data_IF_900478994220
#
_entry.id   IF_900478994220
#
_cell.length_a   1.000
_cell.length_b   1.000
_cell.length_c   1.000
_cell.angle_alpha   90.00
_cell.angle_beta   90.00
_cell.angle_gamma   90.00
#
_symmetry.space_group_name_H-M   'P 1'
#
loop_
_entity.id
_entity.type
_entity.pdbx_description
1 polymer ?
#
# COMPACT_ATOMS: atom_id res chain seq x y z
N UNK A 1 33.18 15.27 -29.41
CA UNK A 1 32.94 14.68 -28.37
C UNK A 1 33.75 13.59 -27.75
N UNK A 2 34.69 13.59 -27.03
CA UNK A 2 36.14 12.93 -26.86
C UNK A 2 35.80 11.42 -25.94
N UNK A 3 36.59 10.69 -26.83
CA UNK A 3 36.61 9.00 -26.59
C UNK A 3 36.46 8.77 -24.95
N UNK A 4 36.74 9.72 -24.34
CA UNK A 4 37.26 9.36 -22.95
C UNK A 4 35.99 10.15 -21.76
N UNK A 5 34.84 10.56 -22.31
CA UNK A 5 33.54 10.65 -21.61
C UNK A 5 32.77 9.09 -22.11
N UNK A 6 33.23 9.25 -23.29
CA UNK A 6 32.04 7.86 -23.33
C UNK A 6 32.85 6.31 -22.44
N UNK A 7 34.26 6.40 -22.07
CA UNK A 7 34.53 5.07 -20.86
C UNK A 7 34.24 5.97 -19.85
N UNK A 8 33.69 6.91 -19.51
CA UNK A 8 33.09 7.39 -18.09
C UNK A 8 32.25 6.74 -17.59
N UNK A 9 31.15 7.00 -18.67
CA UNK A 9 29.51 7.00 -18.91
C UNK A 9 29.28 5.13 -18.97
N UNK A 10 30.37 4.34 -19.03
CA UNK A 10 30.45 2.99 -19.44
C UNK A 10 30.38 2.50 -18.08
N UNK A 11 31.97 2.90 -17.72
CA UNK A 11 32.39 2.71 -16.06
C UNK A 11 30.96 2.85 -15.01
N UNK A 12 30.41 4.12 -15.46
CA UNK A 12 29.67 4.09 -13.84
C UNK A 12 28.38 3.62 -14.34
N UNK A 13 27.84 3.51 -15.62
CA UNK A 13 26.71 1.84 -15.29
C UNK A 13 27.14 0.88 -15.19
N UNK A 14 28.31 0.43 -15.59
CA UNK A 14 28.89 -0.89 -14.72
C UNK A 14 29.05 -1.00 -13.41
N UNK A 15 29.39 -0.02 -12.20
CA UNK A 15 29.35 0.37 -10.98
C UNK A 15 27.78 0.36 -10.49
N UNK A 16 26.63 0.22 -11.14
CA UNK A 16 25.61 0.68 -11.04
C UNK A 16 25.05 -0.98 -11.07
N UNK A 17 25.33 -1.80 -11.84
CA UNK A 17 25.19 -3.16 -12.10
C UNK A 17 25.61 -3.84 -11.06
N UNK A 18 27.08 -3.81 -10.30
CA UNK A 18 27.67 -4.37 -9.62
C UNK A 18 27.47 -4.25 -8.15
N UNK A 19 26.83 -3.14 -7.97
CA UNK A 19 26.37 -3.02 -6.48
C UNK A 19 24.71 -4.38 -6.30
N UNK A 20 24.06 -4.43 -6.87
CA UNK A 20 22.69 -4.85 -6.75
C UNK A 20 22.73 -6.27 -6.84
N UNK A 21 23.92 -6.68 -7.40
CA UNK A 21 24.17 -8.41 -7.44
C UNK A 21 24.78 -8.73 -5.85
N UNK A 22 25.35 -7.49 -4.93
CA UNK A 22 26.43 -8.56 -3.69
C UNK A 22 25.40 -8.61 -2.82
N UNK A 23 23.79 -7.73 -2.40
CA UNK A 23 22.94 -7.51 -1.37
C UNK A 23 22.11 -9.03 -1.86
N UNK A 24 22.11 -10.58 -2.72
CA UNK A 24 21.71 -11.83 -2.25
C UNK A 24 22.45 -13.11 -1.81
N UNK A 25 23.26 -12.98 -1.40
CA UNK A 25 24.83 -14.02 -1.25
C UNK A 25 24.58 -14.17 -0.30
N UNK A 26 24.34 -13.81 1.21
CA UNK A 26 24.48 -14.69 2.28
C UNK A 26 23.19 -15.35 2.91
N UNK A 27 22.61 -16.43 2.65
CA UNK A 27 21.68 -17.46 3.54
C UNK A 27 22.28 -18.50 2.83
N UNK A 28 23.89 -19.38 3.35
CA UNK A 28 23.64 -20.50 3.06
C UNK A 28 24.99 -20.90 3.88
N UNK A 29 24.42 -21.26 5.33
CA UNK A 29 25.62 -22.49 5.82
C UNK A 29 24.69 -23.11 7.12
N UNK A 30 23.91 -24.23 6.84
CA UNK A 30 23.42 -25.12 8.07
C UNK A 30 24.58 -26.11 8.23
N UNK A 31 25.29 -26.36 9.56
CA UNK A 31 25.58 -27.95 9.82
C UNK A 31 25.31 -28.60 10.22
N UNK A 32 24.70 -30.19 9.96
CA UNK A 32 24.31 -31.17 10.57
C UNK A 32 25.36 -31.42 11.82
N UNK A 33 24.61 -31.60 12.75
CA UNK A 33 25.24 -32.39 13.58
C UNK A 33 24.04 -33.50 14.07
N UNK A 34 23.72 -34.93 14.32
CA UNK A 34 22.86 -35.78 15.12
C UNK A 34 23.33 -36.11 16.44
N UNK A 35 22.26 -36.40 17.06
CA UNK A 35 22.59 -37.55 18.28
C UNK A 35 21.00 -37.75 18.82
N UNK A 36 20.47 -38.24 18.79
CA UNK A 36 19.44 -39.33 19.41
C UNK A 36 19.67 -39.33 21.18
N UNK A 37 18.28 -39.29 21.50
CA UNK A 37 18.10 -40.45 22.86
C UNK A 37 16.71 -40.09 22.93
N UNK A 38 16.05 -41.16 23.03
CA UNK A 38 14.37 -41.46 23.25
C UNK A 38 14.45 -41.89 25.26
N UNK A 39 13.21 -40.73 25.56
CA UNK A 39 12.94 -41.33 27.16
C UNK A 39 11.20 -40.88 26.70
N UNK A 40 10.91 -42.09 27.07
CA UNK A 40 9.00 -42.26 27.56
C UNK A 40 8.65 -41.31 28.81
N UNK A 41 7.50 -40.67 29.23
CA UNK A 41 6.86 -41.15 29.99
C UNK A 41 5.13 -40.51 29.88
N UNK A 42 4.15 -41.41 30.33
CA UNK A 42 3.19 -41.51 30.47
C UNK A 42 2.37 -40.17 31.46
N UNK A 43 1.10 -40.57 31.38
CA UNK A 43 0.42 -39.22 31.73
C UNK A 43 -0.37 -39.32 32.66
N UNK A 44 -1.47 -38.36 33.42
CA UNK A 44 -2.53 -37.99 34.05
C UNK A 44 -2.33 -37.97 35.41
N UNK A 45 -3.47 -37.48 36.33
CA UNK A 45 -4.86 -37.13 35.95
C UNK A 45 -5.70 -35.52 36.00
N UNK A 46 -6.99 -35.72 35.28
CA UNK A 46 -7.57 -34.84 35.57
C UNK A 46 -8.42 -34.57 37.26
N UNK A 47 -8.45 -33.21 37.73
CA UNK A 47 -9.38 -32.57 38.93
C UNK A 47 -10.27 -31.31 38.50
N UNK A 48 -11.66 -31.50 38.61
CA UNK A 48 -12.22 -30.28 38.96
C UNK A 48 -12.60 -29.70 39.74
N UNK A 49 -12.68 -28.77 40.31
CA UNK A 49 -13.30 -27.92 41.46
C UNK A 49 -14.34 -27.60 40.98
N UNK A 50 -15.33 -27.97 42.08
CA UNK A 50 -16.88 -27.60 42.64
C UNK A 50 -16.75 -25.93 43.12
N UNK A 51 -17.91 -25.67 42.87
CA UNK A 51 -18.68 -24.32 42.96
C UNK A 51 -19.22 -24.39 44.62
N UNK A 52 -18.54 -23.02 45.00
CA UNK A 52 -19.44 -23.05 45.84
C UNK A 52 -20.72 -22.00 46.00
N UNK A 53 -21.58 -22.01 47.51
CA UNK A 53 -22.79 -21.04 47.11
C UNK A 53 -23.31 -19.59 47.59
N UNK A 54 -23.96 -19.21 46.89
CA UNK A 54 -25.00 -18.17 46.96
C UNK A 54 -25.17 -17.67 48.07
N UNK A 55 -25.13 -16.57 49.15
CA UNK A 55 -25.46 -15.97 50.08
C UNK A 55 -25.97 -14.25 49.85
N UNK A 56 -27.42 -14.31 50.01
CA UNK A 56 -28.00 -13.02 49.87
C UNK A 56 -27.63 -12.54 51.03
N UNK A 57 -27.51 -11.11 50.86
CA UNK A 57 -27.58 -10.01 52.15
C UNK A 57 -29.36 -9.29 52.34
N UNK A 58 -29.52 -9.39 52.90
CA UNK A 58 -30.84 -8.58 53.73
C UNK A 58 -30.77 -6.66 53.55
N UNK A 59 -31.87 -6.38 53.31
CA UNK A 59 -32.52 -5.09 52.99
C UNK A 59 -32.13 -4.38 54.52
N UNK A 60 -31.36 -2.93 54.84
CA UNK A 60 -31.90 -2.04 55.64
C UNK A 60 -31.86 -0.65 55.48
N UNK A 61 -33.01 0.04 55.56
CA UNK A 61 -33.50 0.95 54.78
C UNK A 61 -33.10 2.51 56.46
N UNK A 62 -32.07 3.08 55.44
CA UNK A 62 -32.05 4.12 55.86
C UNK A 62 -32.26 5.62 55.34
N UNK A 63 -33.18 6.50 55.79
CA UNK A 63 -33.77 7.66 55.21
C UNK A 63 -32.98 8.73 56.14
N UNK A 64 -32.37 9.14 54.45
CA UNK A 64 -31.63 10.65 54.17
C UNK A 64 -32.15 11.75 53.83
N UNK A 65 -32.34 13.21 54.55
CA UNK A 65 -33.02 14.25 53.90
C UNK A 65 -32.94 15.00 52.59
N UNK A 66 -33.88 15.08 51.83
CA UNK A 66 -33.14 15.78 50.65
C UNK A 66 -33.07 16.61 50.69
N UNK A 67 -31.52 17.25 50.31
CA UNK A 67 -31.19 19.02 49.98
C UNK A 67 -31.07 18.58 48.58
N UNK A 68 -31.77 19.89 48.16
CA UNK A 68 -32.05 20.07 46.58
C UNK A 68 -30.58 21.35 46.29
N UNK A 69 -30.15 20.46 45.88
CA UNK A 69 -29.03 21.49 44.85
C UNK A 69 -29.08 21.38 43.33
N UNK A 70 -29.40 22.88 42.92
CA UNK A 70 -29.97 23.19 41.50
C UNK A 70 -28.83 22.67 40.56
N UNK A 71 -29.03 21.53 40.05
CA UNK A 71 -28.52 21.43 39.16
C UNK A 71 -28.15 22.31 37.57
N UNK A 72 -26.92 23.08 37.96
CA UNK A 72 -26.46 23.68 36.43
C UNK A 72 -26.54 22.45 35.15
N UNK A 73 -27.70 22.67 34.31
CA UNK A 73 -27.35 21.52 33.20
C UNK A 73 -26.31 22.43 32.70
N UNK A 74 -25.12 22.01 32.54
CA UNK A 74 -24.09 22.24 31.64
C UNK A 74 -24.70 21.31 30.16
N UNK A 75 -25.54 22.63 28.99
CA UNK A 75 -25.65 22.02 27.45
C UNK A 75 -24.15 21.60 26.99
N UNK A 76 -24.28 20.33 27.68
CA UNK A 76 -22.94 19.17 26.54
C UNK A 76 -23.35 19.51 25.12
N UNK A 77 -23.42 20.33 24.52
CA UNK A 77 -22.91 20.40 22.99
C UNK A 77 -22.06 19.39 22.27
N UNK A 78 -23.06 18.51 21.62
CA UNK A 78 -22.58 17.12 21.14
C UNK A 78 -21.86 17.85 19.74
N UNK A 79 -20.88 18.00 19.68
CA UNK A 79 -20.12 18.11 18.51
C UNK A 79 -20.54 17.23 17.44
N UNK A 80 -20.92 17.73 15.88
CA UNK A 80 -21.73 17.33 14.67
C UNK A 80 -20.72 15.86 14.50
N UNK A 81 -20.96 14.61 14.06
CA UNK A 81 -20.15 14.04 13.68
C UNK A 81 -19.00 14.29 13.14
N UNK A 82 -17.41 13.47 12.59
CA UNK A 82 -17.08 14.37 11.77
C UNK A 82 -17.26 14.03 10.61
N UNK A 83 -17.69 13.05 9.81
CA UNK A 83 -18.00 13.27 8.29
C UNK A 83 -19.10 14.30 8.06
N UNK A 84 -20.26 15.05 8.99
CA UNK A 84 -20.78 16.50 8.73
C UNK A 84 -20.37 17.33 8.48
N UNK A 85 -18.93 17.34 8.81
CA UNK A 85 -17.85 18.30 9.19
C UNK A 85 -17.29 18.57 7.98
N UNK A 86 -16.83 17.53 7.27
CA UNK A 86 -15.96 17.18 5.94
C UNK A 86 -16.22 18.16 5.55
N UNK A 87 -16.75 19.07 5.26
CA UNK A 87 -17.40 20.11 4.05
C UNK A 87 -17.09 19.86 3.10
N UNK A 88 -16.45 18.79 2.02
CA UNK A 88 -16.36 18.11 1.03
C UNK A 88 -17.32 17.85 -0.32
N UNK A 89 -17.02 18.43 -0.83
CA UNK A 89 -18.84 18.61 -1.82
C UNK A 89 -17.69 17.98 -3.53
N UNK A 90 -17.04 17.29 -3.31
CA UNK A 90 -16.00 16.93 -4.61
C UNK A 90 -16.62 14.94 -4.84
N UNK A 91 -17.37 15.56 -6.25
CA UNK A 91 -17.22 14.18 -7.26
C UNK A 91 -16.19 13.69 -7.78
N UNK A 92 -16.05 11.71 -8.07
CA UNK A 92 -15.06 11.39 -8.37
C UNK A 92 -14.54 11.90 -9.62
N UNK A 93 -15.35 12.13 -10.62
CA UNK A 93 -14.70 12.84 -11.81
C UNK A 93 -14.00 14.16 -11.42
N UNK A 94 -14.22 15.05 -10.57
CA UNK A 94 -13.52 16.17 -10.06
C UNK A 94 -12.16 16.06 -9.60
N UNK A 95 -12.09 14.95 -9.81
CA UNK A 95 -10.95 14.18 -8.40
C UNK A 95 -9.69 14.47 -9.75
N UNK A 96 -8.68 14.26 -9.16
CA UNK A 96 -6.93 14.11 -9.98
C UNK A 96 -7.45 12.61 -10.79
N UNK A 97 -6.70 12.62 -11.75
CA UNK A 97 -6.75 11.41 -12.39
C UNK A 97 -6.62 9.96 -11.61
N UNK A 98 -5.68 10.29 -11.30
CA UNK A 98 -4.89 9.06 -10.19
C UNK A 98 -5.55 8.16 -8.74
N UNK A 99 -6.22 9.92 -8.72
CA UNK A 99 -7.49 9.01 -7.41
C UNK A 99 -9.31 8.91 -7.67
N UNK A 100 -9.00 9.15 -8.66
CA UNK A 100 -10.61 9.15 -9.10
C UNK A 100 -10.84 6.71 -8.69
N UNK A 101 -11.85 6.71 -8.03
CA UNK A 101 -12.33 5.46 -7.50
C UNK A 101 -12.41 4.31 -8.63
N UNK A 102 -11.45 3.35 -9.29
CA UNK A 102 -11.85 2.29 -9.73
C UNK A 102 -12.51 1.45 -9.45
N UNK A 103 -13.38 1.57 -8.07
CA UNK A 103 -14.32 0.64 -7.34
C UNK A 103 -16.00 1.48 -7.77
N UNK A 104 -15.69 2.46 -8.10
CA UNK A 104 -17.23 3.32 -8.29
C UNK A 104 -17.10 4.11 -9.79
N UNK A 105 -18.59 4.36 -10.35
CA UNK A 105 -18.80 5.33 -11.48
C UNK A 105 -18.69 4.07 -12.43
N UNK A 106 -18.93 4.49 -13.69
CA UNK A 106 -18.80 4.19 -15.08
C UNK A 106 -17.55 4.28 -15.84
N UNK A 107 -16.75 4.84 -15.43
CA UNK A 107 -15.27 5.17 -16.26
C UNK A 107 -14.18 4.09 -15.55
N UNK A 108 -13.54 3.94 -15.80
CA UNK A 108 -12.02 2.99 -15.70
C UNK A 108 -11.19 3.55 -16.63
N UNK A 109 -10.48 4.78 -15.30
CA UNK A 109 -9.23 5.19 -16.12
C UNK A 109 -7.65 4.52 -16.16
N UNK A 110 -7.40 4.49 -17.36
CA UNK A 110 -5.82 4.23 -17.31
C UNK A 110 -5.07 3.14 -16.47
N UNK A 111 -6.66 1.92 -16.84
CA UNK A 111 -6.34 0.36 -16.32
C UNK A 111 -5.18 -0.12 -16.99
N UNK A 112 -4.34 -0.80 -17.02
CA UNK A 112 -3.14 -1.16 -17.18
C UNK A 112 -3.22 -2.75 -17.40
N UNK A 113 -3.11 -3.62 -18.78
CA UNK A 113 -2.89 -4.84 -19.35
C UNK A 113 -1.54 -5.29 -20.53
N UNK A 114 -1.24 -6.64 -19.98
CA UNK A 114 -0.19 -6.92 -20.86
C UNK A 114 -0.57 -7.93 -21.80
N UNK A 115 -0.11 -7.66 -23.23
CA UNK A 115 -0.65 -8.92 -24.23
C UNK A 115 0.92 -9.50 -23.95
N UNK A 116 0.84 -11.09 -24.21
CA UNK A 116 2.14 -11.87 -24.53
C UNK A 116 2.18 -12.10 -26.30
N UNK A 117 1.18 -12.45 -26.61
CA UNK A 117 1.38 -12.95 -28.32
C UNK A 117 0.14 -11.81 -28.91
N UNK A 118 0.42 -11.68 -30.12
CA UNK A 118 -0.61 -11.15 -30.89
C UNK A 118 -1.72 -12.19 -31.11
N UNK A 119 -2.97 -11.31 -31.09
CA UNK A 119 -4.36 -12.08 -31.04
C UNK A 119 -4.38 -12.27 -29.72
N UNK A 120 -3.90 -12.18 -29.12
CA UNK A 120 -4.40 -12.31 -27.16
C UNK A 120 -5.61 -11.00 -26.91
N UNK A 121 -6.74 -12.09 -25.74
CA UNK A 121 -7.63 -11.52 -25.35
C UNK A 121 -7.45 -11.14 -23.92
N UNK A 122 -7.80 -10.24 -23.08
CA UNK A 122 -7.76 -9.67 -22.01
C UNK A 122 -8.63 -9.32 -21.61
N UNK A 123 -9.09 -9.60 -20.13
CA UNK A 123 -10.18 -8.79 -19.52
C UNK A 123 -9.48 -7.93 -19.09
N UNK A 124 -10.39 -6.45 -18.82
CA UNK A 124 -10.31 -5.18 -18.34
C UNK A 124 -11.08 -6.06 -16.51
N UNK A 125 -10.82 -4.95 -15.39
CA UNK A 125 -11.82 -4.71 -14.19
C UNK A 125 -13.00 -5.29 -14.68
N UNK A 126 -14.04 -4.23 -15.62
CA UNK A 126 -15.14 -4.55 -16.29
C UNK A 126 -15.32 -4.49 -17.49
N UNK A 127 -16.02 -5.29 -17.77
CA UNK A 127 -16.57 -5.53 -19.52
C UNK A 127 -16.51 -4.14 -19.70
N UNK A 128 -15.81 -4.22 -21.35
CA UNK A 128 -16.02 -2.75 -21.97
C UNK A 128 -17.07 -2.61 -22.90
N UNK A 129 -17.66 -1.43 -22.26
CA UNK A 129 -18.95 -0.88 -22.81
C UNK A 129 -18.34 -0.52 -24.25
N UNK A 130 -17.29 0.76 -23.99
CA UNK A 130 -16.40 1.73 -25.09
C UNK A 130 -15.40 2.13 -24.83
N UNK A 131 -14.01 2.19 -25.65
CA UNK A 131 -12.89 2.52 -25.60
C UNK A 131 -12.90 3.99 -25.53
N UNK A 132 -12.57 5.03 -24.33
CA UNK A 132 -12.02 6.33 -24.56
C UNK A 132 -10.54 6.30 -25.07
N UNK A 133 -9.34 5.43 -24.84
CA UNK A 133 -8.60 5.53 -24.94
C UNK A 133 -7.02 4.09 -24.95
N UNK A 134 -6.82 3.84 -26.04
CA UNK A 134 -5.71 2.90 -26.09
C UNK A 134 -4.72 3.40 -25.81
N UNK A 135 -3.12 3.72 -24.72
CA UNK A 135 -2.08 4.30 -25.23
C UNK A 135 -0.91 3.23 -24.61
N UNK A 136 0.50 3.51 -25.10
CA UNK A 136 1.38 2.94 -24.23
C UNK A 136 1.83 3.70 -22.81
N UNK A 137 2.88 2.76 -22.03
CA UNK A 137 2.27 3.16 -20.38
C UNK A 137 3.09 4.83 -20.70
N UNK A 138 3.93 5.00 -21.09
CA UNK A 138 4.29 6.42 -20.97
C UNK A 138 3.38 7.55 -21.95
N UNK A 139 1.95 6.87 -21.71
CA UNK A 139 1.62 7.84 -22.74
C UNK A 139 1.50 8.52 -24.74
N UNK A 140 2.77 8.20 -25.03
CA UNK A 140 3.44 8.63 -25.75
C UNK A 140 2.46 8.17 -27.56
N UNK A 141 2.14 6.66 -27.65
CA UNK A 141 1.70 6.13 -28.50
C UNK A 141 0.38 5.87 -28.03
N UNK A 142 -1.16 6.63 -29.08
CA UNK A 142 -1.95 6.04 -28.69
C UNK A 142 -2.31 4.92 -29.90
N UNK A 143 -3.11 3.83 -29.64
CA UNK A 143 -3.77 2.62 -30.55
C UNK A 143 -4.77 2.57 -30.96
N UNK A 144 -4.60 2.71 -31.98
CA UNK A 144 -6.47 2.76 -32.91
C UNK A 144 -7.21 1.40 -33.26
N UNK A 145 -8.35 1.32 -32.90
CA UNK A 145 -9.33 0.48 -33.15
C UNK A 145 -9.20 -0.12 -34.01
N UNK A 146 -10.09 -1.48 -34.48
CA UNK A 146 -9.80 -1.61 -35.96
C UNK A 146 -8.48 -2.34 -36.06
N UNK A 147 -7.60 -1.97 -35.78
CA UNK A 147 -5.78 -1.87 -36.23
C UNK A 147 -5.20 -2.11 -35.48
N UNK A 148 -4.96 -1.66 -34.24
CA UNK A 148 -4.44 -1.91 -32.84
C UNK A 148 -4.61 -3.54 -32.53
N UNK A 149 -5.96 -2.83 -32.30
CA UNK A 149 -7.18 -3.48 -31.17
C UNK A 149 -8.49 -3.72 -31.58
N UNK A 150 -9.21 -4.50 -31.24
CA UNK A 150 -10.66 -4.57 -31.18
C UNK A 150 -10.89 -5.10 -29.61
N UNK A 151 -12.52 -4.99 -29.75
CA UNK A 151 -13.05 -5.18 -28.80
C UNK A 151 -14.10 -6.50 -28.63
N UNK A 152 -13.85 -7.48 -28.15
CA UNK A 152 -15.00 -9.06 -28.08
C UNK A 152 -15.21 -9.32 -27.01
N UNK A 153 -16.81 -9.57 -27.01
CA UNK A 153 -17.23 -9.76 -25.73
C UNK A 153 -16.63 -8.96 -24.72
N UNK A 154 -17.24 -7.96 -24.44
CA UNK A 154 -16.15 -6.93 -23.62
C UNK A 154 -14.92 -7.08 -23.33
N UNK A 155 -14.04 -7.58 -24.20
CA UNK A 155 -12.73 -7.86 -24.09
C UNK A 155 -11.83 -7.22 -24.93
N UNK A 156 -10.48 -6.66 -24.39
CA UNK A 156 -10.04 -6.27 -25.17
C UNK A 156 -8.99 -7.51 -25.84
N UNK A 157 -8.96 -7.17 -27.54
CA UNK A 157 -8.17 -8.03 -28.30
C UNK A 157 -7.17 -7.59 -28.93
N UNK A 158 -5.49 -7.67 -28.90
CA UNK A 158 -5.02 -7.04 -29.97
C UNK A 158 -4.55 -7.77 -31.11
N UNK A 159 -5.01 -7.22 -31.93
CA UNK A 159 -4.86 -7.38 -33.57
C UNK A 159 -3.29 -8.31 -33.76
N UNK A 160 -3.56 -9.06 -34.79
CA UNK A 160 -2.39 -9.76 -35.63
C UNK A 160 -1.10 -8.93 -36.15
N UNK A 161 -1.65 -7.88 -36.42
CA UNK A 161 -0.75 -6.48 -37.33
C UNK A 161 -0.64 -5.24 -36.40
N UNK A 162 -1.01 -5.65 -34.81
CA UNK A 162 -0.82 -4.26 -33.93
C UNK A 162 0.32 -3.76 -34.02
N UNK A 163 0.62 -2.45 -33.56
CA UNK A 163 1.71 -1.61 -32.83
C UNK A 163 2.03 -1.92 -31.61
N UNK A 164 0.75 -2.54 -31.17
CA UNK A 164 1.18 -2.84 -29.42
C UNK A 164 2.09 -3.88 -29.12
N UNK A 165 3.18 -3.27 -28.35
CA UNK A 165 4.45 -4.51 -27.73
C UNK A 165 4.07 -6.04 -27.48
N UNK A 166 4.10 -6.88 -27.89
CA UNK A 166 4.01 -7.96 -27.16
C UNK A 166 5.45 -8.85 -27.01
N UNK A 167 5.95 -9.31 -25.66
CA UNK A 167 6.81 -10.16 -25.30
C UNK A 167 6.83 -11.76 -26.27
N UNK A 168 5.52 -12.12 -26.16
CA UNK A 168 5.44 -13.80 -26.82
C UNK A 168 5.94 -14.70 -25.36
N UNK A 169 4.62 -15.31 -25.43
CA UNK A 169 4.10 -16.93 -24.56
C UNK A 169 5.68 -16.93 -24.35
N UNK A 170 6.70 -17.63 -25.55
CA UNK A 170 7.83 -18.14 -25.65
C UNK A 170 8.67 -17.24 -24.62
N UNK A 171 8.76 -16.34 -24.97
CA UNK A 171 9.85 -15.25 -24.28
C UNK A 171 9.82 -15.46 -22.58
N UNK A 172 8.79 -15.31 -22.65
CA UNK A 172 7.46 -14.98 -21.13
C UNK A 172 8.03 -16.13 -20.56
N UNK A 173 7.64 -17.67 -20.71
CA UNK A 173 7.55 -18.68 -20.22
C UNK A 173 8.96 -19.74 -19.85
N UNK A 174 9.89 -18.88 -20.79
CA UNK A 174 11.62 -19.80 -20.54
C UNK A 174 12.67 -18.72 -20.80
N UNK A 175 12.13 -17.85 -19.58
CA UNK A 175 13.66 -16.57 -19.38
C UNK A 175 14.18 -17.28 -18.52
N UNK A 176 15.59 -17.15 -19.50
CA UNK A 176 16.86 -17.68 -18.73
C UNK A 176 17.52 -17.00 -17.93
N UNK A 177 17.78 -17.66 -16.65
CA UNK A 177 18.30 -16.59 -15.30
C UNK A 177 16.81 -16.37 -14.48
N UNK A 178 15.58 -16.71 -15.00
CA UNK A 178 14.66 -16.33 -13.88
C UNK A 178 15.24 -16.79 -12.52
N UNK A 179 14.50 -16.01 -11.29
CA UNK A 179 14.12 -16.12 -10.26
C UNK A 179 13.29 -16.43 -9.53
N UNK A 180 12.06 -16.15 -11.23
CA UNK A 180 10.35 -16.44 -11.20
C UNK A 180 10.21 -17.75 -11.52
N UNK A 181 9.78 -18.79 -11.05
CA UNK A 181 9.09 -20.03 -11.81
C UNK A 181 7.54 -20.13 -11.78
N UNK A 182 7.00 -20.71 -12.68
CA UNK A 182 5.42 -20.81 -13.12
C UNK A 182 5.52 -22.22 -13.46
N UNK A 183 5.13 -23.42 -12.80
CA UNK A 183 5.01 -24.99 -13.55
C UNK A 183 6.49 -25.33 -13.97
N UNK A 184 6.76 -25.09 -13.21
CA UNK A 184 9.38 -25.25 -13.02
C UNK A 184 9.63 -25.13 -14.24
N UNK A 185 9.10 -23.45 -14.92
CA UNK A 185 9.66 -22.98 -16.09
C UNK A 185 9.83 -21.64 -15.55
N UNK A 186 10.71 -20.99 -16.19
CA UNK A 186 12.11 -19.65 -15.82
C UNK A 186 10.49 -18.95 -16.55
N UNK A 187 10.20 -17.64 -15.61
CA UNK A 187 9.28 -16.84 -16.39
C UNK A 187 10.06 -15.77 -16.29
N UNK A 188 9.46 -14.30 -17.08
CA UNK A 188 9.68 -13.17 -17.76
C UNK A 188 10.05 -12.63 -16.48
N UNK A 189 10.81 -11.57 -15.82
CA UNK A 189 11.25 -10.69 -14.80
C UNK A 189 11.68 -9.36 -14.95
N UNK A 190 11.81 -8.57 -14.24
CA UNK A 190 12.96 -7.24 -14.50
C UNK A 190 12.03 -6.16 -13.92
N UNK A 191 12.91 -5.11 -13.04
CA UNK A 191 12.32 -3.83 -12.34
C UNK A 191 12.77 -2.81 -13.67
N UNK A 192 11.51 -2.55 -13.73
CA UNK A 192 11.23 -1.34 -14.91
C UNK A 192 11.25 -1.94 -16.14
N UNK A 193 11.22 -2.85 -16.25
CA UNK A 193 11.10 -3.62 -18.25
C UNK A 193 10.03 -4.13 -18.29
N UNK A 194 8.81 -4.37 -17.15
CA UNK A 194 7.65 -5.13 -17.68
C UNK A 194 6.48 -4.07 -18.10
N UNK A 195 6.39 -2.80 -17.54
CA UNK A 195 5.64 -1.70 -18.01
C UNK A 195 6.02 -1.47 -19.45
N UNK A 196 7.39 -1.78 -20.39
CA UNK A 196 7.19 -1.40 -21.59
C UNK A 196 6.35 -2.00 -22.57
N UNK A 197 5.71 -3.51 -22.07
CA UNK A 197 5.09 -4.41 -22.68
C UNK A 197 3.55 -4.30 -21.92
N UNK A 198 3.52 -3.33 -21.23
CA UNK A 198 1.82 -3.10 -20.79
C UNK A 198 1.31 -2.05 -21.74
N UNK A 199 0.12 -1.99 -21.89
CA UNK A 199 -0.35 -0.89 -22.08
C UNK A 199 -1.65 -0.25 -21.45
N UNK A 200 -2.39 1.32 -21.29
CA UNK A 200 -3.30 1.90 -20.71
C UNK A 200 -4.25 2.07 -21.18
N UNK A 201 -5.18 1.51 -20.78
CA UNK A 201 -6.67 1.68 -21.23
C UNK A 201 -7.91 2.52 -20.05
N UNK A 202 -8.53 3.51 -21.05
CA UNK A 202 -9.37 4.17 -20.41
C UNK A 202 -10.70 3.86 -21.47
N UNK A 203 -11.64 3.20 -20.23
CA UNK A 203 -13.18 2.76 -21.07
C UNK A 203 -14.10 3.00 -20.14
N UNK A 204 -15.25 2.88 -20.81
CA UNK A 204 -16.70 2.75 -20.47
C UNK A 204 -16.96 1.77 -19.65
N UNK A 205 -17.74 1.13 -18.83
CA UNK A 205 -18.21 0.23 -18.47
C UNK A 205 -19.77 0.40 -17.69
N UNK A 206 -20.97 -0.27 -17.81
CA UNK A 206 -22.10 -0.75 -16.93
C UNK A 206 -21.89 -1.96 -15.43
N UNK A 207 -20.87 -2.21 -15.71
CA UNK A 207 -21.04 -2.99 -14.69
C UNK A 207 -20.49 -2.38 -13.15
N UNK A 208 -21.16 -3.01 -12.16
CA UNK A 208 -20.72 -2.55 -10.73
C UNK A 208 -19.28 -3.13 -10.23
N UNK A 209 -18.54 -2.84 -9.43
CA UNK A 209 -17.64 -3.71 -8.60
C UNK A 209 -18.11 -4.62 -7.88
N UNK A 210 -17.91 -5.84 -7.62
CA UNK A 210 -18.64 -6.87 -6.83
C UNK A 210 -17.66 -7.79 -5.82
N UNK A 211 -16.20 -6.84 -5.99
CA UNK A 211 -15.07 -7.61 -4.90
C UNK A 211 -14.96 -6.67 -3.84
N UNK A 212 -14.30 -7.18 -3.25
CA UNK A 212 -13.62 -6.53 -1.65
C UNK A 212 -13.28 -4.61 -2.06
N UNK A 213 -14.09 -4.32 -1.15
CA UNK A 213 -14.37 -2.62 -0.97
C UNK A 213 -13.42 -2.75 0.33
N UNK A 214 -12.62 -1.40 1.09
CA UNK A 214 -12.08 -1.39 2.27
C UNK A 214 -13.79 -0.62 2.64
N UNK A 215 -13.67 -0.46 3.99
CA UNK A 215 -14.61 0.33 5.02
C UNK A 215 -13.75 1.71 5.31
N UNK A 216 -14.41 2.57 5.20
CA UNK A 216 -13.62 3.92 5.92
C UNK A 216 -13.58 3.88 7.06
N UNK A 217 -12.47 4.25 8.26
CA UNK A 217 -12.15 4.33 9.29
C UNK A 217 -12.02 5.91 9.64
N UNK A 218 -13.16 6.65 8.81
CA UNK A 218 -13.20 7.74 9.51
C UNK A 218 -13.41 8.59 11.08
N UNK A 219 -14.11 7.76 11.88
CA UNK A 219 -14.24 7.72 12.73
C UNK A 219 -12.83 7.44 13.82
N UNK A 220 -11.92 6.35 13.24
CA UNK A 220 -10.50 6.50 13.99
C UNK A 220 -9.19 7.39 13.72
N UNK A 221 -9.84 7.72 12.58
CA UNK A 221 -8.92 9.07 12.20
C UNK A 221 -9.41 10.55 12.57
N UNK A 222 -10.32 10.82 13.06
CA UNK A 222 -11.04 12.11 13.48
C UNK A 222 -9.83 12.99 13.99
N UNK A 223 -9.29 12.88 14.68
CA UNK A 223 -8.50 14.13 15.11
C UNK A 223 -7.42 14.35 14.14
N UNK A 224 -6.64 13.43 13.11
CA UNK A 224 -5.88 14.22 12.20
C UNK A 224 -7.09 14.72 11.23
N UNK A 225 -7.76 14.13 10.99
CA UNK A 225 -9.02 14.58 9.56
C UNK A 225 -9.44 16.39 10.28
N UNK A 226 -9.97 16.24 11.67
CA UNK A 226 -10.03 17.61 12.33
C UNK A 226 -9.32 18.42 11.91
N UNK A 227 -7.75 18.08 12.17
CA UNK A 227 -6.52 19.21 12.03
C UNK A 227 -6.56 19.59 10.57
N UNK A 228 -7.11 18.57 9.41
CA UNK A 228 -6.92 18.71 8.46
C UNK A 228 -8.19 20.15 7.52
N UNK A 229 -9.64 19.56 8.57
CA UNK A 229 -10.65 20.55 8.21
C UNK A 229 -10.20 21.96 9.02
N UNK A 230 -9.47 22.04 9.55
CA UNK A 230 -9.37 23.08 10.41
C UNK A 230 -8.09 24.03 10.15
N UNK A 231 -6.94 23.37 8.68
CA UNK A 231 -6.21 24.59 7.99
C UNK A 231 -4.93 24.03 9.07
N UNK A 232 -4.90 23.54 9.65
CA UNK A 232 -3.34 23.38 10.40
C UNK A 232 -2.44 22.69 9.72
N UNK A 233 -1.27 23.05 9.95
CA UNK A 233 -0.15 22.20 9.17
C UNK A 233 -0.05 20.74 9.66
N UNK A 234 -0.11 19.62 9.23
CA UNK A 234 0.93 18.80 9.38
C UNK A 234 1.36 17.76 8.91
N UNK A 235 1.93 16.71 9.48
CA UNK A 235 3.46 15.77 8.53
C UNK A 235 2.48 14.48 8.37
N UNK A 236 2.58 13.95 7.47
CA UNK A 236 2.16 12.33 7.06
C UNK A 236 3.75 11.58 6.77
N UNK A 237 4.24 11.15 7.38
CA UNK A 237 5.51 10.36 7.91
C UNK A 237 4.94 8.99 7.35
N UNK A 238 5.94 8.14 6.29
CA UNK A 238 5.81 7.05 5.88
C UNK A 238 7.04 6.20 6.07
N UNK A 239 6.65 5.04 6.28
CA UNK A 239 7.76 3.93 6.80
C UNK A 239 7.67 2.63 6.71
N UNK A 240 8.41 2.07 5.60
CA UNK A 240 8.22 0.94 4.95
C UNK A 240 9.35 0.47 4.06
N UNK A 241 8.92 -0.76 3.32
CA UNK A 241 9.79 -1.32 2.49
C UNK A 241 9.66 -1.00 0.98
N UNK A 242 10.36 -1.75 0.32
CA UNK A 242 10.35 -0.66 -1.24
C UNK A 242 8.88 -0.73 -2.06
N UNK A 243 8.02 -1.38 -1.53
CA UNK A 243 6.73 -0.55 -2.14
C UNK A 243 6.66 0.71 -1.52
N UNK A 244 7.21 0.84 -0.46
CA UNK A 244 6.74 2.33 0.17
C UNK A 244 7.35 3.16 -0.23
N UNK A 245 8.86 2.98 -0.35
CA UNK A 245 9.97 3.20 -0.93
C UNK A 245 9.52 3.88 -2.46
N UNK A 246 8.60 3.31 -3.76
CA UNK A 246 8.00 3.36 -4.29
C UNK A 246 8.82 2.46 -5.27
N UNK A 247 8.99 1.70 -5.63
CA UNK A 247 9.74 0.50 -6.70
C UNK A 247 9.34 0.55 -7.50
N UNK A 248 9.17 0.43 -8.54
CA UNK A 248 8.74 0.03 -10.24
C UNK A 248 7.56 1.59 -10.65
N UNK A 249 7.39 2.32 -9.74
CA UNK A 249 6.75 3.40 -9.86
C UNK A 249 7.88 4.37 -11.37
N UNK A 250 6.77 5.35 -12.04
CA UNK A 250 7.63 5.89 -12.84
C UNK A 250 8.48 7.09 -12.64
N UNK A 251 7.63 7.70 -12.19
CA UNK A 251 8.74 8.47 -10.71
C UNK A 251 9.89 8.13 -10.33
N UNK A 252 10.23 6.97 -9.60
CA UNK A 252 11.12 6.32 -9.11
C UNK A 252 12.18 6.18 -9.83
N UNK A 253 11.76 5.75 -11.37
CA UNK A 253 12.77 5.00 -12.37
C UNK A 253 12.95 6.62 -13.05
N UNK A 254 12.03 7.52 -13.12
CA UNK A 254 12.65 8.85 -14.10
C UNK A 254 12.13 8.87 -15.58
N UNK A 255 10.85 8.37 -15.44
CA UNK A 255 11.03 8.18 -17.25
C UNK A 255 9.12 8.53 -16.93
N UNK A 256 8.72 8.68 -18.12
CA UNK A 256 6.88 9.42 -18.27
C UNK A 256 6.20 8.08 -17.71
N UNK A 257 4.80 8.05 -17.31
CA UNK A 257 4.68 9.91 -17.09
C UNK A 257 4.82 10.32 -15.97
N UNK A 258 5.95 9.57 -14.80
CA UNK A 258 6.51 10.37 -13.98
C UNK A 258 5.31 10.30 -12.36
N UNK A 259 4.77 9.46 -12.51
CA UNK A 259 3.65 9.14 -11.76
C UNK A 259 4.48 8.15 -10.08
N UNK A 260 3.74 9.38 -9.15
CA UNK A 260 4.43 8.51 -7.89
C UNK A 260 4.03 7.88 -7.38
N UNK A 261 4.48 6.63 -6.45
CA UNK A 261 4.06 5.88 -5.66
C UNK A 261 2.82 6.62 -4.61
N UNK A 262 2.14 5.23 -4.32
CA UNK A 262 0.97 5.43 -3.23
C UNK A 262 0.87 6.50 -2.09
N UNK A 263 2.13 6.65 -2.04
CA UNK A 263 2.90 7.15 -0.53
C UNK A 263 2.38 9.00 -0.96
N UNK A 264 2.76 9.59 -1.92
CA UNK A 264 3.11 10.61 -2.85
C UNK A 264 1.62 10.97 -3.43
N UNK A 265 1.00 10.00 -3.72
CA UNK A 265 -0.51 10.07 -4.85
C UNK A 265 -1.15 10.32 -3.13
N UNK A 266 -1.21 9.77 -1.95
CA UNK A 266 -2.05 9.83 -0.71
C UNK A 266 -2.19 10.93 -0.55
N UNK A 267 -0.68 11.67 -0.22
CA UNK A 267 -0.74 12.70 0.25
C UNK A 267 -1.10 14.10 -0.59
N UNK A 268 -0.66 13.84 -1.98
CA UNK A 268 -0.77 14.62 -3.34
C UNK A 268 -2.83 14.89 -2.99
N UNK A 269 -3.48 14.05 -3.19
CA UNK A 269 -4.98 13.87 -2.80
C UNK A 269 -5.60 14.61 -1.58
N UNK A 270 -5.16 14.02 -0.51
CA UNK A 270 -4.70 15.25 0.68
C UNK A 270 -5.04 16.53 0.66
N UNK A 271 -3.62 17.19 0.09
CA UNK A 271 -3.79 18.69 -0.44
C UNK A 271 -4.81 18.46 -1.33
N UNK A 272 -4.85 18.65 -2.58
CA UNK A 272 -6.26 18.77 -3.50
C UNK A 272 -7.57 18.75 -2.75
N UNK A 273 -7.73 17.72 -1.64
CA UNK A 273 -8.94 17.39 -1.39
C UNK A 273 -9.28 18.70 -0.01
N UNK A 274 -8.56 18.93 0.68
CA UNK A 274 -8.32 20.11 1.33
C UNK A 274 -7.67 21.35 1.40
N UNK A 275 -6.68 21.78 0.06
CA UNK A 275 -6.82 23.09 -0.64
C UNK A 275 -5.00 23.47 0.25
N UNK A 276 -4.37 22.34 0.24
CA UNK A 276 -2.85 22.53 1.24
C UNK A 276 -2.05 22.88 -0.09
N UNK A 277 -1.00 22.76 -0.04
CA UNK A 277 0.07 21.98 -0.04
C UNK A 277 0.96 21.14 0.29
N UNK A 278 2.08 20.83 -0.43
CA UNK A 278 3.13 19.42 -0.06
C UNK A 278 4.28 19.86 -0.20
N UNK A 279 4.65 19.45 0.80
CA UNK A 279 6.48 19.93 1.35
C UNK A 279 7.02 18.79 1.48
N UNK A 280 7.98 18.15 0.63
CA UNK A 280 8.65 16.84 0.10
C UNK A 280 10.05 17.16 1.45
N UNK A 281 10.23 16.33 2.01
CA UNK A 281 11.35 16.25 2.69
C UNK A 281 12.61 15.65 2.22
N UNK A 282 13.88 16.01 2.34
CA UNK A 282 14.38 14.85 1.95
C UNK A 282 15.91 14.94 3.31
N UNK A 283 15.13 13.70 4.55
CA UNK A 283 15.97 13.31 5.13
C UNK A 283 17.21 13.32 5.28
N UNK A 284 18.09 13.81 3.82
CA UNK A 284 19.58 13.42 3.94
C UNK A 284 20.11 11.73 4.42
N UNK A 285 18.77 11.05 4.21
CA UNK A 285 19.09 9.41 4.44
C UNK A 285 18.88 8.76 3.18
N UNK A 286 18.94 9.70 2.20
CA UNK A 286 19.08 9.31 1.18
C UNK A 286 20.41 8.84 0.20
N UNK A 287 21.80 9.71 1.27
CA UNK A 287 22.75 9.50 0.39
C UNK A 287 23.74 8.81 0.60
N UNK A 288 23.66 7.43 1.46
CA UNK A 288 23.89 6.12 1.91
C UNK A 288 23.22 4.90 1.31
N UNK A 289 21.72 4.85 0.76
CA UNK A 289 21.11 3.68 0.53
C UNK A 289 20.11 4.62 -0.61
N UNK A 290 19.36 3.24 -0.71
CA UNK A 290 18.23 3.88 -1.93
C UNK A 290 17.07 4.12 -1.83
N UNK A 291 17.03 5.47 -0.91
CA UNK A 291 15.49 5.80 -0.92
C UNK A 291 14.78 6.69 -1.49
N UNK A 292 13.74 7.00 -1.48
CA UNK A 292 13.01 7.44 -2.13
C UNK A 292 13.29 8.65 -2.82
N UNK A 293 13.26 9.15 -3.96
CA UNK A 293 13.42 10.60 -4.85
C UNK A 293 12.25 11.09 -4.30
N UNK A 294 12.98 12.08 -3.81
CA UNK A 294 11.79 13.43 -2.98
C UNK A 294 11.66 14.42 -4.46
N UNK A 295 10.46 14.59 -4.29
CA UNK A 295 10.34 16.22 -5.64
C UNK A 295 10.90 17.72 -4.97
N UNK A 296 11.63 18.27 -5.98
CA UNK A 296 12.46 19.21 -5.92
C UNK A 296 11.48 20.46 -5.84
N UNK A 297 10.25 20.56 -6.01
CA UNK A 297 9.34 21.35 -5.97
C UNK A 297 7.60 20.92 -5.41
N UNK A 298 7.22 21.54 -4.41
CA UNK A 298 5.72 21.63 -3.93
C UNK A 298 4.93 20.96 -4.65
N UNK A 299 3.87 20.43 -4.21
CA UNK A 299 2.53 20.51 -4.67
C UNK A 299 1.58 21.48 -4.17
N UNK A 300 0.37 21.78 -5.28
CA UNK A 300 -0.65 22.08 -4.77
C UNK A 300 -0.85 23.37 -4.20
N UNK A 301 -1.73 24.22 -4.07
CA UNK A 301 -1.62 25.35 -3.76
C UNK A 301 -1.27 25.97 -2.55
N UNK A 302 -1.68 25.55 -1.51
CA UNK A 302 -1.14 25.58 0.06
C UNK A 302 -2.24 27.17 0.98
N UNK A 303 -3.69 27.18 0.22
CA UNK A 303 -4.31 28.29 0.72
C UNK A 303 -4.84 27.81 1.74
N UNK A 304 -5.40 26.80 2.46
CA UNK A 304 -5.29 26.49 3.70
C UNK A 304 -4.12 26.27 4.49
N UNK A 305 -3.08 25.41 4.01
CA UNK A 305 -2.24 25.05 4.71
C UNK A 305 -0.90 23.89 4.35
N UNK A 306 -0.35 23.46 5.19
CA UNK A 306 0.71 22.67 4.85
C UNK A 306 0.84 20.84 4.90
N UNK A 307 0.75 20.20 4.04
CA UNK A 307 1.20 18.54 4.46
C UNK A 307 2.88 18.65 4.06
N UNK A 308 2.95 18.43 5.47
CA UNK A 308 4.84 18.18 5.38
C UNK A 308 4.70 16.45 4.67
N UNK A 309 5.41 16.14 4.09
CA UNK A 309 5.55 14.35 3.71
C UNK A 309 7.09 13.93 4.24
N UNK A 310 7.36 13.56 4.50
CA UNK A 310 8.22 12.39 5.29
C UNK A 310 8.13 11.09 4.72
N UNK A 311 9.06 10.42 4.43
CA UNK A 311 9.10 9.12 3.71
C UNK A 311 10.50 8.35 3.87
N UNK A 312 10.55 7.48 4.57
CA UNK A 312 11.99 6.77 4.95
C UNK A 312 11.81 5.63 4.65
N UNK A 313 11.30 4.96 3.73
CA UNK A 313 11.50 3.56 3.29
C UNK A 313 12.60 2.98 2.76
N UNK A 314 12.91 1.47 3.08
CA UNK A 314 14.31 1.24 2.03
C UNK A 314 13.76 0.18 1.62
N UNK A 315 14.08 0.01 0.45
CA UNK A 315 13.99 -1.52 -0.52
C UNK A 315 14.77 -2.77 0.42
N UNK A 316 13.84 -3.87 0.08
CA UNK A 316 14.53 -5.19 0.74
C UNK A 316 14.08 -5.14 2.12
N UNK A 317 13.78 -4.04 3.10
CA UNK A 317 13.82 -4.25 4.30
C UNK A 317 12.46 -4.77 4.70
N UNK A 318 12.79 -6.01 5.70
CA UNK A 318 11.80 -6.46 6.62
C UNK A 318 10.97 -5.94 8.05
N UNK A 319 10.04 -6.49 8.41
CA UNK A 319 9.72 -5.82 9.64
C UNK A 319 11.02 -5.85 11.07
N UNK A 320 11.45 -6.94 10.92
CA UNK A 320 12.82 -6.92 11.82
C UNK A 320 13.79 -5.68 11.38
N UNK A 321 14.35 -5.17 10.40
CA UNK A 321 15.05 -4.09 10.26
C UNK A 321 14.07 -2.90 10.32
N UNK A 322 12.66 -3.15 10.23
CA UNK A 322 11.72 -1.59 10.47
C UNK A 322 12.35 -1.26 11.84
N UNK A 323 11.89 -2.42 13.11
CA UNK A 323 12.69 -2.20 14.44
C UNK A 323 13.60 -2.04 14.77
N UNK A 324 14.74 -2.22 14.01
CA UNK A 324 15.70 -2.19 14.60
C UNK A 324 16.57 -1.28 14.07
N UNK A 325 15.75 -0.29 13.15
CA UNK A 325 16.42 1.10 12.52
C UNK A 325 15.50 2.42 13.21
N UNK A 326 14.08 1.76 13.91
CA UNK A 326 13.21 3.18 14.19
C UNK A 326 13.59 3.71 15.05
N UNK A 327 15.14 4.03 15.84
CA UNK A 327 15.20 5.59 16.29
C UNK A 327 15.75 6.10 15.23
N UNK A 328 16.61 5.86 14.29
CA UNK A 328 17.33 6.75 12.78
C UNK A 328 16.33 6.57 12.18
N UNK A 329 15.58 5.91 11.60
CA UNK A 329 14.81 6.33 10.56
C UNK A 329 13.19 7.15 10.83
N UNK A 330 12.85 6.74 12.03
CA UNK A 330 11.72 7.35 12.68
C UNK A 330 12.30 8.58 13.54
N UNK A 331 12.40 7.69 14.94
CA UNK A 331 12.18 8.98 15.92
C UNK A 331 13.30 10.22 15.60
N UNK A 332 14.45 10.01 15.13
CA UNK A 332 15.11 11.48 14.73
C UNK A 332 14.45 11.99 13.57
N UNK A 333 13.62 11.51 12.92
CA UNK A 333 13.30 12.62 11.81
C UNK A 333 12.03 13.12 12.31
N UNK A 334 10.82 12.35 13.14
CA UNK A 334 10.34 12.69 14.21
C UNK A 334 9.98 14.01 14.83
N UNK A 335 11.31 13.69 15.62
CA UNK A 335 11.73 14.95 16.76
C UNK A 335 12.30 16.14 15.30
N UNK A 336 12.09 16.58 14.40
CA UNK A 336 12.81 17.35 13.25
C UNK A 336 11.54 17.83 12.47
N UNK A 337 10.58 16.80 12.19
CA UNK A 337 9.45 17.20 11.65
C UNK A 337 8.33 16.91 11.48
N UNK A 338 7.85 16.28 12.84
CA UNK A 338 6.82 16.00 13.35
C UNK A 338 6.42 14.86 12.86
N UNK A 339 5.24 14.56 13.37
CA UNK A 339 4.14 13.12 12.60
C UNK A 339 2.58 13.06 13.08
N UNK A 340 2.00 13.71 12.35
CA UNK A 340 0.45 13.95 12.65
C UNK A 340 -0.35 12.21 12.70
N UNK A 341 -0.16 11.61 11.26
CA UNK A 341 -0.18 10.45 10.42
C UNK A 341 1.07 9.41 10.16
N UNK A 342 1.29 8.65 11.31
CA UNK A 342 2.23 7.70 11.09
C UNK A 342 1.53 6.21 9.84
N UNK A 343 2.36 6.23 8.44
CA UNK A 343 2.01 5.29 8.02
C UNK A 343 3.24 4.27 7.91
N UNK A 344 2.41 2.89 8.19
CA UNK A 344 3.41 1.72 8.09
C UNK A 344 3.38 0.85 7.56
N UNK A 345 4.27 0.62 6.42
CA UNK A 345 3.93 -0.77 5.29
C UNK A 345 4.99 -1.59 5.40
N UNK A 346 5.40 -2.57 6.08
CA UNK A 346 6.04 -3.80 6.04
C UNK A 346 5.30 -4.79 5.80
N UNK A 347 5.84 -5.89 5.13
CA UNK A 347 5.48 -7.42 4.84
C UNK A 347 5.82 -8.11 3.72
N UNK A 348 6.32 -7.66 2.66
CA UNK A 348 6.32 -8.20 1.48
C UNK A 348 7.91 -8.95 1.85
N UNK A 349 8.70 -8.55 2.64
CA UNK A 349 10.23 -9.41 2.93
C UNK A 349 10.00 -10.04 3.99
N UNK A 350 8.71 -9.85 4.58
CA UNK A 350 8.86 -11.01 5.98
C UNK A 350 8.64 -12.78 5.83
N UNK A 351 8.73 -13.27 4.62
CA UNK A 351 8.42 -14.45 3.97
C UNK A 351 8.87 -15.29 4.43
N UNK A 352 10.33 -15.15 5.57
CA UNK A 352 10.75 -16.28 6.11
C UNK A 352 9.96 -16.61 7.76
N UNK A 353 9.33 -15.17 7.54
CA UNK A 353 8.52 -15.42 9.26
C UNK A 353 7.48 -15.12 9.25
N UNK A 354 6.85 -16.16 10.54
CA UNK A 354 5.28 -16.48 10.95
C UNK A 354 4.65 -14.76 10.94
N UNK A 355 3.41 -15.06 10.28
CA UNK A 355 2.41 -13.52 10.55
C UNK A 355 2.44 -13.46 11.60
N UNK A 356 2.81 -13.58 12.70
CA UNK A 356 2.82 -13.04 14.60
C UNK A 356 3.43 -12.61 14.54
N UNK A 357 4.85 -13.03 14.20
CA UNK A 357 5.80 -12.31 13.89
C UNK A 357 5.96 -10.44 13.18
N UNK A 358 5.59 -10.99 12.64
CA UNK A 358 5.34 -9.38 11.64
C UNK A 358 4.54 -8.63 12.22
N UNK A 359 3.41 -8.98 12.71
CA UNK A 359 2.32 -8.14 14.21
C UNK A 359 2.99 -7.69 14.83
N UNK A 360 3.83 -8.81 15.56
CA UNK A 360 4.77 -8.27 16.99
C UNK A 360 5.66 -7.09 16.63
N UNK A 361 6.40 -7.16 15.57
CA UNK A 361 7.32 -6.16 14.79
C UNK A 361 6.71 -5.26 14.96
N UNK A 362 5.39 -4.67 14.08
CA UNK A 362 4.32 -3.74 13.88
C UNK A 362 4.31 -3.09 15.23
N UNK A 363 3.58 -3.94 16.12
CA UNK A 363 3.52 -3.41 17.17
C UNK A 363 4.08 -2.34 17.96
N UNK A 364 5.49 -3.11 17.74
CA UNK A 364 6.93 -3.17 18.35
C UNK A 364 7.12 -1.18 18.03
N UNK A 365 7.13 -1.26 16.72
CA UNK A 365 7.36 -0.04 15.80
C UNK A 365 6.01 1.37 16.28
N UNK A 366 4.73 0.80 16.48
CA UNK A 366 3.22 1.47 17.02
C UNK A 366 3.84 1.86 18.17
N UNK A 367 4.16 0.73 19.37
CA UNK A 367 4.09 1.31 20.68
C UNK A 367 5.18 2.63 20.72
N UNK A 368 6.60 2.11 20.06
CA UNK A 368 7.59 3.08 20.07
C UNK A 368 7.14 4.51 19.60
N UNK A 369 6.07 4.84 18.02
CA UNK A 369 5.72 5.52 18.18
C UNK A 369 4.78 6.58 18.76
N UNK A 370 3.96 6.19 19.83
CA UNK A 370 3.21 6.29 20.66
C UNK A 370 3.82 6.93 22.28
N UNK A 371 5.28 6.07 22.08
CA UNK A 371 6.23 6.85 23.09
C UNK A 371 6.58 8.41 22.80
N UNK A 372 6.81 8.88 21.83
CA UNK A 372 7.38 9.48 20.77
C UNK A 372 5.99 11.51 20.96
N UNK A 373 5.11 10.34 19.92
CA UNK A 373 3.46 11.06 19.65
C UNK A 373 2.69 10.44 20.30
N UNK A 374 2.52 10.61 21.52
CA UNK A 374 0.87 10.02 22.06
C UNK A 374 -0.27 10.36 21.50
N UNK A 375 -0.36 11.01 20.63
CA UNK A 375 -1.63 11.69 19.67
C UNK A 375 -1.42 11.46 18.57
N UNK A 376 -0.98 10.58 17.70
CA UNK A 376 -0.59 10.47 16.30
C UNK A 376 -1.37 9.50 16.08
N UNK A 377 -2.04 9.39 14.75
CA UNK A 377 -3.15 8.38 14.01
C UNK A 377 -2.38 7.61 13.46
N UNK A 378 -2.47 6.00 13.12
CA UNK A 378 -1.62 5.47 12.66
C UNK A 378 -2.35 4.38 11.91
N UNK A 379 -1.85 4.33 10.08
CA UNK A 379 -2.13 3.55 9.53
C UNK A 379 -1.46 2.44 9.03
N UNK A 380 -1.75 0.85 9.36
CA UNK A 380 -1.11 -0.01 8.41
C UNK A 380 -1.37 -0.05 7.46
N UNK A 381 -0.51 -0.61 6.22
CA UNK A 381 -0.72 -0.97 4.96
C UNK A 381 -0.45 -2.24 4.90
N UNK A 382 -1.18 -3.04 4.52
CA UNK A 382 -0.91 -4.52 3.79
C UNK A 382 -0.29 -4.57 3.06
N UNK A 383 0.31 -5.57 2.82
CA UNK A 383 0.98 -5.73 1.30
C UNK A 383 0.67 -6.71 0.29
N UNK A 384 0.39 -6.25 -1.04
CA UNK A 384 -0.67 -6.82 -2.09
C UNK A 384 0.36 -8.65 -1.93
N UNK A 385 -0.87 -9.18 -2.70
CA UNK A 385 -0.54 -10.50 -3.24
C UNK A 385 0.95 -10.28 -4.28
N UNK A 386 1.83 -11.61 -3.94
CA UNK A 386 3.12 -11.55 -4.64
C UNK A 386 2.69 -12.41 -5.98
N UNK A 387 3.40 -12.24 -6.72
CA UNK A 387 3.13 -13.35 -7.92
C UNK A 387 3.11 -14.74 -7.32
N UNK A 388 2.25 -15.81 -8.04
CA UNK A 388 2.07 -16.98 -7.61
C UNK A 388 3.44 -17.50 -7.73
N UNK A 389 4.05 -18.53 -7.03
CA UNK A 389 5.21 -19.55 -7.54
C UNK A 389 6.59 -18.74 -7.23
N UNK A 390 6.61 -17.21 -6.96
CA UNK A 390 7.77 -16.22 -6.73
C UNK A 390 8.17 -17.12 -5.33
N UNK A 391 9.36 -16.58 -5.04
CA UNK A 391 9.81 -16.77 -3.74
C UNK A 391 9.53 -15.86 -2.36
N UNK A 392 8.67 -14.71 -3.04
CA UNK A 392 7.88 -14.39 -2.14
C UNK A 392 6.24 -14.69 -1.92
N UNK A 393 5.82 -15.78 -2.82
CA UNK A 393 4.41 -15.95 -2.57
C UNK A 393 4.90 -17.20 -1.37
N UNK A 394 4.72 -16.80 0.18
CA UNK A 394 5.04 -17.10 1.00
C UNK A 394 3.34 -17.42 2.11
N UNK A 395 3.17 -18.47 2.76
CA UNK A 395 1.86 -18.94 3.31
C UNK A 395 1.44 -17.73 4.29
N UNK A 396 2.90 -17.11 4.99
CA UNK A 396 2.47 -16.30 5.94
C UNK A 396 2.03 -15.17 5.80
N UNK A 397 2.06 -14.22 4.41
CA UNK A 397 1.95 -13.40 3.58
C UNK A 397 0.40 -13.26 3.55
N UNK A 398 -0.38 -14.66 2.76
CA UNK A 398 -1.75 -14.52 3.11
C UNK A 398 -2.26 -14.61 4.27
N UNK A 399 -1.59 -14.42 5.51
CA UNK A 399 -2.26 -14.09 6.47
C UNK A 399 -1.75 -12.86 7.74
N UNK A 400 -0.83 -12.09 7.42
CA UNK A 400 -1.05 -10.75 7.44
C UNK A 400 -1.71 -9.57 7.94
N UNK A 401 -2.55 -9.46 6.83
CA UNK A 401 -3.32 -8.69 7.25
C UNK A 401 -4.25 -9.03 8.48
N UNK A 402 -5.08 -10.09 7.84
CA UNK A 402 -5.61 -10.26 9.44
C UNK A 402 -5.11 -10.40 10.61
N UNK A 403 -3.58 -10.41 10.38
CA UNK A 403 -2.91 -10.42 12.11
C UNK A 403 -3.00 -9.01 12.20
N UNK A 404 -2.61 -8.34 11.12
CA UNK A 404 -2.61 -6.27 11.36
C UNK A 404 -4.19 -6.04 11.92
N UNK A 405 -4.81 -6.40 11.63
CA UNK A 405 -6.53 -6.13 11.49
C UNK A 405 -6.53 -6.41 12.92
N UNK A 406 -6.25 -7.61 13.41
CA UNK A 406 -6.23 -8.22 15.12
C UNK A 406 -5.79 -7.33 16.10
N UNK A 407 -4.48 -6.73 15.51
CA UNK A 407 -3.62 -5.93 16.13
C UNK A 407 -4.47 -4.39 16.55
N UNK A 408 -4.66 -4.00 15.02
CA UNK A 408 -5.48 -2.78 14.92
C UNK A 408 -6.71 -2.63 15.86
N UNK A 409 -7.45 -3.78 15.88
CA UNK A 409 -8.56 -3.89 16.98
C UNK A 409 -8.05 -3.98 18.47
N UNK A 410 -7.46 -4.26 18.65
CA UNK A 410 -6.36 -4.98 20.04
C UNK A 410 -6.07 -3.02 20.39
N UNK A 411 -5.70 -2.45 19.24
CA UNK A 411 -4.97 -0.78 19.97
C UNK A 411 -5.97 0.07 19.72
N UNK A 412 -7.19 -0.21 19.50
CA UNK A 412 -8.46 0.33 19.63
C UNK A 412 -8.89 0.72 20.76
N UNK A 413 -8.56 -0.77 21.55
CA UNK A 413 -9.01 -0.74 22.95
C UNK A 413 -8.83 0.12 23.92
N UNK A 414 -6.78 0.28 23.10
CA UNK A 414 -6.55 1.24 24.41
C UNK A 414 -6.81 2.74 23.66
N UNK A 415 -7.69 3.11 22.86
CA UNK A 415 -7.81 4.57 22.94
C UNK A 415 -6.96 4.97 21.63
N UNK A 416 -6.02 3.95 21.38
CA UNK A 416 -5.35 4.32 20.09
C UNK A 416 -5.68 4.28 18.78
N UNK A 417 -5.60 5.09 17.96
CA UNK A 417 -5.86 5.86 16.80
C UNK A 417 -5.01 4.92 15.80
N UNK A 418 -5.78 3.63 15.22
CA UNK A 418 -5.01 2.49 14.45
C UNK A 418 -5.97 1.64 13.74
N UNK A 419 -5.94 2.17 12.25
CA UNK A 419 -6.79 0.88 11.53
C UNK A 419 -5.63 0.22 9.98
N UNK A 420 -6.17 -0.51 9.59
CA UNK A 420 -5.43 -0.72 8.13
C UNK A 420 -6.23 -0.78 7.19
N UNK A 421 -5.47 -0.20 6.07
CA UNK A 421 -5.68 -0.04 4.66
C UNK A 421 -5.00 -1.87 4.07
N UNK A 422 -6.44 -2.36 3.86
CA UNK A 422 -6.64 -4.02 3.46
C UNK A 422 -5.97 -3.90 1.56
N UNK A 423 -5.35 -3.84 1.74
CA UNK A 423 -4.65 -3.53 0.22
C UNK A 423 -4.32 -5.42 -0.19
N UNK A 424 -3.68 -6.60 0.83
CA UNK A 424 -3.84 -7.93 0.45
C UNK A 424 -5.61 -7.98 -0.14
N UNK A 425 -6.65 -8.13 0.60
CA UNK A 425 -7.74 -8.14 0.13
C UNK A 425 -8.05 -7.84 -1.08
N UNK A 426 -8.15 -6.22 -1.23
CA UNK A 426 -8.00 -5.55 -2.81
C UNK A 426 -7.30 -5.92 -3.85
N UNK A 427 -6.23 -6.52 -3.65
CA UNK A 427 -5.38 -7.65 -4.66
C UNK A 427 -5.90 -9.01 -4.91
N UNK A 428 -6.29 -9.00 -3.75
CA UNK A 428 -7.09 -10.97 -4.35
C UNK A 428 -8.23 -10.20 -5.13
N UNK A 429 -8.94 -10.03 -4.91
CA UNK A 429 -10.16 -9.37 -5.20
C UNK A 429 -9.73 -8.73 -7.07
N UNK A 430 -9.33 -8.51 -7.36
CA UNK A 430 -8.31 -7.77 -8.77
C UNK A 430 -7.98 -8.86 -9.26
N UNK A 431 -7.08 -9.64 -8.47
CA UNK A 431 -6.77 -11.08 -9.24
C UNK A 431 -7.60 -11.78 -10.06
N UNK A 432 -8.96 -11.93 -9.14
CA UNK A 432 -10.34 -12.54 -9.81
C UNK A 432 -10.32 -12.49 -10.89
N UNK A 433 -10.24 -10.99 -11.83
CA UNK A 433 -10.15 -10.25 -12.76
C UNK A 433 -8.90 -10.16 -14.09
N UNK A 434 -7.87 -10.15 -13.46
CA UNK A 434 -6.45 -9.61 -13.84
C UNK A 434 -5.29 -10.76 -13.74
N UNK A 435 -4.35 -10.96 -14.16
CA UNK A 435 -3.14 -11.55 -14.25
C UNK A 435 -2.21 -10.34 -13.94
N UNK A 436 -1.47 -10.98 -12.89
CA UNK A 436 0.03 -10.46 -11.85
C UNK A 436 0.57 -9.54 -12.65
N UNK A 437 1.11 -9.43 -13.80
CA UNK A 437 1.85 -9.15 -14.81
C UNK A 437 0.87 -7.78 -15.60
N UNK A 438 -0.32 -7.93 -15.54
CA UNK A 438 -1.07 -6.66 -16.17
C UNK A 438 -1.36 -5.58 -14.95
N UNK A 439 -0.70 -5.64 -13.72
CA UNK A 439 -0.53 -5.12 -13.17
C UNK A 439 0.50 -4.91 -11.93
N UNK A 440 1.81 -5.66 -12.31
CA UNK A 440 2.78 -5.82 -11.86
C UNK A 440 3.85 -4.85 -12.47
N UNK A 441 5.21 -3.93 -11.43
CA UNK A 441 6.34 -3.22 -12.71
C UNK A 441 7.03 -4.63 -12.69
N UNK A 442 7.19 -5.26 -12.13
CA UNK A 442 8.27 -6.24 -11.72
C UNK A 442 8.28 -8.04 -12.20
N UNK A 443 6.83 -7.98 -12.17
CA UNK A 443 6.26 -9.37 -12.71
C UNK A 443 6.51 -10.45 -11.20
N UNK A 444 7.26 -10.10 -10.30
CA UNK A 444 7.37 -10.71 -8.71
C UNK A 444 6.80 -10.15 -7.52
N UNK A 445 6.84 -8.68 -7.00
CA UNK A 445 6.10 -8.53 -5.66
C UNK A 445 5.92 -6.64 -5.92
N UNK A 446 6.01 -6.27 -6.98
CA UNK A 446 6.43 -4.54 -7.34
C UNK A 446 5.24 -4.47 -8.00
N UNK A 447 3.91 -3.01 -7.19
CA UNK A 447 2.89 -2.63 -8.54
C UNK A 447 3.53 -2.19 -9.00
N UNK A 448 2.91 -1.66 -10.51
CA UNK A 448 2.80 -0.78 -11.62
C UNK A 448 2.48 0.74 -11.06
N UNK A 449 2.33 1.67 -11.81
CA UNK A 449 1.81 2.98 -11.77
C UNK A 449 -0.04 2.87 -11.22
N UNK A 450 -0.64 1.88 -12.26
CA UNK A 450 -2.13 1.26 -11.94
C UNK A 450 -2.08 0.98 -10.42
N UNK A 451 -1.24 0.28 -10.10
CA UNK A 451 -1.39 -0.34 -9.08
C UNK A 451 -1.03 0.35 -7.72
N UNK A 452 -0.08 0.99 -7.41
CA UNK A 452 -0.03 2.07 -7.29
C UNK A 452 -1.10 3.48 -6.62
N UNK A 453 -2.21 3.61 -7.89
CA UNK A 453 -2.87 4.01 -7.69
C UNK A 453 -4.05 3.20 -6.86
N UNK A 454 -4.54 1.99 -7.01
CA UNK A 454 -5.15 1.17 -6.22
C UNK A 454 -4.73 1.48 -4.62
N UNK A 455 -3.30 1.32 -4.40
CA UNK A 455 -2.62 1.63 -3.05
C UNK A 455 -3.20 3.00 -2.45
N UNK A 456 -2.94 3.69 -3.29
CA UNK A 456 -3.48 5.16 -3.26
C UNK A 456 -5.30 5.27 -2.75
N UNK A 457 -5.67 4.89 -3.17
CA UNK A 457 -7.30 5.38 -3.51
C UNK A 457 -7.45 3.80 -1.74
N UNK A 458 -6.85 2.81 -1.75
CA UNK A 458 -7.34 2.38 -0.47
C UNK A 458 -7.34 2.82 0.81
N UNK A 459 -5.95 3.74 1.18
CA UNK A 459 -5.84 4.38 1.94
C UNK A 459 -6.71 5.47 2.24
N UNK A 460 -6.70 6.27 0.82
CA UNK A 460 -7.75 7.33 1.02
C UNK A 460 -9.12 6.89 1.76
N UNK A 461 -9.61 5.86 1.51
CA UNK A 461 -10.75 5.19 1.37
C UNK A 461 -11.09 4.66 3.07
N UNK A 462 -10.00 4.15 3.13
CA UNK A 462 -9.39 3.85 4.80
C UNK A 462 -9.81 4.90 5.88
N UNK A 463 -9.03 6.30 5.28
CA UNK A 463 -9.28 7.63 5.87
C UNK A 463 -9.98 7.96 6.42
N UNK A 464 -10.59 8.69 4.75
CA UNK A 464 -11.71 9.13 5.01
C UNK A 464 -13.09 8.55 4.01
N UNK A 465 -12.88 7.63 3.46
CA UNK A 465 -14.17 7.16 2.51
C UNK A 465 -14.54 7.99 1.40
N UNK A 466 -14.81 7.36 0.17
CA UNK A 466 -15.43 7.89 -1.08
C UNK A 466 -16.69 8.09 -0.46
N UNK A 467 -17.69 7.36 -0.09
CA UNK A 467 -18.71 8.07 0.34
C UNK A 467 -19.15 9.11 0.97
N UNK A 468 -18.09 9.54 1.82
CA UNK A 468 -18.36 11.29 2.69
C UNK A 468 -17.72 11.74 2.18
N UNK A 469 -17.37 11.78 0.59
CA UNK A 469 -16.98 13.26 0.03
C UNK A 469 -17.41 13.82 -0.49
N UNK A 470 -19.09 13.25 -1.03
CA UNK A 470 -20.02 13.93 -1.93
C UNK A 470 -21.35 14.32 -1.27
#
# INVERSE_FOLDING_TARGET
MNKTIRILTALAALLLIGVTAVAFASCDKNPDTSSDTTAEATPAPTEEPTEPPTEEPTEEATTEEATTEEATTEEVTTEAPIKDQLGLNIKDEDMIEAMQNIFSGTTSVKETVMFLDKGDVKSLLYPIKSIVSVTSYDGKTTYEEGKDYVVEDGKLKVTENSAIKCITSEKYYNHSGSIIQMNGKPMFWGESQVKIWQVSVTYEHDAAWEGYVQESQLDVYQNFVKKLIAGEDVTVFFYGDSITWGACSTYAEGVQPKQGAYAMLFTEALADLFGYKVTYINTGLQASMVCHPVPAAEYGTGDRGTITYVNTAIGGWNSNDGVTNFDKFVKEQVEKHGCDLFVIGYGMNDGGMAATQTKANVKKMIDAMYEIKPEVSVMIVSTMTPHSGSNWDHASIQQQERQLDSLAKQLRKDDKAVAVACVHSVSKAIQEHKTFNDYSGNNINHPNDWFYRVYAQTLLQTLIGYENMN
#
